data_IF_019459955577
#
_entry.id   IF_019459955577
#
_cell.length_a   1.000
_cell.length_b   1.000
_cell.length_c   1.000
_cell.angle_alpha   90.00
_cell.angle_beta   90.00
_cell.angle_gamma   90.00
#
_symmetry.space_group_name_H-M   'P 1'
#
loop_
_entity.id
_entity.type
_entity.pdbx_description
1 polymer ?
#
# COMPACT_ATOMS: atom_id res chain seq x y z
N UNK A 1 -5.12 -9.45 -20.15
CA UNK A 1 -4.60 -8.30 -19.82
C UNK A 1 -3.61 -8.14 -18.64
N UNK A 2 -2.25 -7.77 -19.13
CA UNK A 2 -0.85 -7.35 -18.54
C UNK A 2 -1.17 -6.60 -17.47
N UNK A 3 -0.66 -6.63 -16.23
CA UNK A 3 -0.20 -5.40 -15.85
C UNK A 3 0.50 -4.75 -15.67
N UNK A 4 0.53 -3.30 -16.55
CA UNK A 4 2.16 -2.44 -16.76
C UNK A 4 2.75 -1.92 -15.99
N UNK A 5 4.23 -1.44 -15.85
CA UNK A 5 4.41 -0.52 -15.09
C UNK A 5 4.77 -0.90 -13.37
N UNK A 6 4.55 -2.57 -12.71
CA UNK A 6 4.66 -2.78 -12.00
C UNK A 6 6.00 -2.39 -10.85
N UNK A 7 5.31 -2.10 -9.58
CA UNK A 7 6.69 -1.32 -9.14
C UNK A 7 6.26 -1.52 -7.37
N UNK A 8 7.33 -2.41 -6.73
CA UNK A 8 7.12 -2.67 -5.50
C UNK A 8 8.18 -2.14 -4.03
N UNK A 9 7.83 -1.56 -3.46
CA UNK A 9 8.39 -0.83 -2.55
C UNK A 9 7.95 -0.95 -1.28
N UNK A 10 8.85 -1.49 0.08
CA UNK A 10 9.04 -1.42 1.37
C UNK A 10 9.11 0.03 1.82
N UNK A 11 8.43 0.59 2.77
CA UNK A 11 8.63 1.68 3.03
C UNK A 11 7.93 1.50 4.49
N UNK A 12 8.45 2.12 5.91
CA UNK A 12 8.60 2.38 7.43
C UNK A 12 7.85 2.99 7.43
N UNK A 13 6.21 2.63 7.95
CA UNK A 13 5.43 3.37 8.31
C UNK A 13 4.95 3.68 9.72
N UNK A 14 4.97 4.36 10.25
CA UNK A 14 4.47 4.66 12.45
C UNK A 14 5.18 3.10 12.66
N UNK A 15 6.15 3.00 12.36
CA UNK A 15 7.20 1.79 13.03
C UNK A 15 6.95 0.37 12.43
N UNK A 16 5.92 0.24 11.43
CA UNK A 16 5.22 -1.02 10.97
C UNK A 16 5.61 -0.65 9.13
N UNK A 17 6.91 -2.30 8.89
CA UNK A 17 7.01 -2.43 7.74
C UNK A 17 6.03 -2.66 6.84
N UNK A 18 5.71 -1.72 5.50
CA UNK A 18 4.74 -1.34 4.95
C UNK A 18 5.17 -1.89 3.17
N UNK A 19 4.78 -2.91 2.76
CA UNK A 19 5.08 -3.14 1.07
C UNK A 19 3.97 -2.00 0.62
N UNK A 20 4.37 -1.19 -0.04
CA UNK A 20 3.89 -0.73 -1.56
C UNK A 20 3.65 -1.74 -3.05
N UNK A 21 2.67 -2.28 -3.03
CA UNK A 21 2.80 -3.00 -4.59
C UNK A 21 2.04 -2.12 -5.68
N UNK A 22 2.44 -0.89 -6.38
CA UNK A 22 1.80 -0.68 -7.62
C UNK A 22 1.47 -1.18 -9.09
N UNK A 23 0.93 -1.08 -9.93
CA UNK A 23 0.65 -1.77 -11.05
C UNK A 23 -0.64 -0.77 -11.89
N UNK A 24 -0.07 -0.87 -13.52
CA UNK A 24 -1.26 -0.26 -14.41
C UNK A 24 -2.11 -0.97 -14.88
N UNK A 25 -3.23 -1.37 -14.95
CA UNK A 25 -4.61 -1.99 -15.58
C UNK A 25 -5.13 -1.24 -16.37
N UNK A 26 -5.40 -1.06 -17.23
CA UNK A 26 -6.34 -0.45 -18.25
C UNK A 26 -6.00 0.97 -18.46
N UNK A 27 -5.29 1.68 -18.00
CA UNK A 27 -5.15 2.92 -17.83
C UNK A 27 -5.00 3.24 -16.67
N UNK A 28 -5.34 2.70 -15.61
CA UNK A 28 -5.80 2.71 -13.98
C UNK A 28 -4.68 3.01 -13.19
N UNK A 29 -4.08 3.49 -12.36
CA UNK A 29 -2.82 3.02 -11.75
C UNK A 29 -3.59 1.95 -10.02
N UNK A 30 -3.60 1.05 -9.79
CA UNK A 30 -3.51 0.35 -8.96
C UNK A 30 -2.47 0.38 -7.95
N UNK A 31 -2.67 0.74 -6.19
CA UNK A 31 -1.66 0.44 -5.30
C UNK A 31 -2.37 -0.01 -4.18
N UNK A 32 -1.53 -0.80 -3.80
CA UNK A 32 -1.68 -2.38 -2.38
C UNK A 32 -0.69 -1.62 -1.77
N UNK A 33 -0.80 -1.18 -0.33
CA UNK A 33 -0.46 -1.50 1.10
C UNK A 33 -0.52 -2.64 1.41
N UNK A 34 0.44 -3.74 2.22
CA UNK A 34 0.31 -4.69 2.76
C UNK A 34 1.54 -4.51 4.25
N UNK A 35 0.97 -4.83 5.36
CA UNK A 35 2.20 -5.20 6.15
C UNK A 35 2.99 -6.16 6.33
N UNK A 36 3.76 -6.39 6.77
CA UNK A 36 4.72 -7.73 6.98
C UNK A 36 4.13 -8.17 8.26
N UNK A 37 3.18 -8.35 8.18
CA UNK A 37 2.50 -9.38 9.44
C UNK A 37 1.85 -10.47 8.38
N UNK A 38 2.05 -12.07 7.99
CA UNK A 38 1.77 -12.74 7.44
C UNK A 38 0.21 -12.48 7.05
N UNK A 39 0.23 -12.04 5.59
CA UNK A 39 -1.27 -12.16 5.18
C UNK A 39 -2.55 -10.81 5.29
N UNK A 40 -1.37 -9.76 6.18
CA UNK A 40 -2.64 -8.50 6.39
C UNK A 40 -2.70 -7.64 5.24
N UNK A 41 -3.84 -7.25 4.54
CA UNK A 41 -3.54 -6.44 3.62
C UNK A 41 -4.35 -5.21 4.15
N UNK A 42 -3.47 -4.63 3.94
CA UNK A 42 -3.94 -2.81 5.06
C UNK A 42 -5.17 -2.17 4.13
N UNK A 43 -4.73 -1.66 2.83
CA UNK A 43 -5.75 -1.17 2.12
C UNK A 43 -5.18 -1.53 0.33
N UNK A 44 -6.07 -0.95 -0.54
CA UNK A 44 -6.14 -0.59 -2.09
C UNK A 44 -6.52 0.32 -2.28
N UNK A 45 -5.88 1.25 -3.32
CA UNK A 45 -6.29 2.08 -3.63
C UNK A 45 -5.97 1.87 -5.21
N UNK A 46 -6.85 3.12 -6.39
CA UNK A 46 -6.82 3.63 -7.94
C UNK A 46 -6.22 4.68 -7.87
N UNK A 47 -5.79 5.40 -8.95
CA UNK A 47 -5.61 6.92 -9.26
C UNK A 47 -5.48 6.98 -10.37
N UNK A 48 -5.32 8.16 -11.42
CA UNK A 48 -5.20 8.54 -12.72
C UNK A 48 -3.50 8.08 -12.81
N UNK A 49 -2.93 8.21 -11.84
CA UNK A 49 -1.39 8.33 -11.67
C UNK A 49 -0.79 7.31 -10.58
N UNK A 50 0.82 7.14 -10.96
CA UNK A 50 1.21 6.04 -9.56
C UNK A 50 1.16 6.83 -8.63
N UNK A 51 2.09 8.22 -8.44
CA UNK A 51 2.09 8.70 -7.46
C UNK A 51 0.89 9.59 -6.33
N UNK A 52 -0.38 9.43 -7.41
CA UNK A 52 -1.32 9.69 -6.17
C UNK A 52 -1.98 8.37 -5.98
N UNK A 53 -1.89 7.22 -6.89
CA UNK A 53 -2.18 5.67 -6.02
C UNK A 53 -1.30 5.65 -5.24
N UNK A 54 -0.22 5.65 -4.87
CA UNK A 54 1.10 5.62 -3.91
C UNK A 54 0.69 6.19 -2.10
N UNK A 55 0.23 7.98 -3.13
CA UNK A 55 0.16 8.62 -1.92
C UNK A 55 -1.10 8.50 -1.19
N UNK A 56 -2.49 7.95 -1.72
CA UNK A 56 -3.58 7.66 -0.93
C UNK A 56 -3.16 5.80 -0.10
N UNK A 57 -2.52 5.00 -0.97
CA UNK A 57 -2.52 3.86 -0.50
C UNK A 57 -1.77 3.82 1.32
N UNK A 58 -0.50 4.79 1.34
CA UNK A 58 0.39 5.12 2.10
C UNK A 58 -0.64 6.24 3.66
N UNK A 59 -1.27 6.97 2.55
CA UNK A 59 -1.78 7.82 4.15
C UNK A 59 -3.25 6.88 4.82
N UNK A 60 -4.02 6.17 3.87
CA UNK A 60 -5.04 5.42 4.46
C UNK A 60 -4.06 3.96 5.32
N UNK A 61 -3.24 3.78 4.70
CA UNK A 61 -2.21 2.26 5.53
C UNK A 61 -1.42 3.07 6.91
N UNK A 62 -1.38 4.37 7.07
CA UNK A 62 -1.43 5.27 8.26
C UNK A 62 -2.33 5.80 9.30
N UNK A 63 -2.97 5.93 8.65
CA UNK A 63 -4.19 6.05 9.09
C UNK A 63 -4.76 4.78 10.00
N UNK A 64 -4.32 3.31 9.21
CA UNK A 64 -4.90 1.79 9.99
C UNK A 64 -4.47 1.47 11.45
N UNK A 65 -2.42 1.76 10.42
CA UNK A 65 -1.52 1.43 11.77
C UNK A 65 -1.80 2.09 12.72
N UNK A 66 -1.87 3.86 12.47
CA UNK A 66 -2.14 4.48 14.13
C UNK A 66 -3.58 3.78 14.71
N UNK A 67 -3.97 3.36 14.46
CA UNK A 67 -5.43 2.57 15.18
C UNK A 67 -5.22 1.25 15.61
N UNK A 68 -3.97 0.65 14.82
CA UNK A 68 -3.24 -0.55 15.29
C UNK A 68 -3.02 -0.30 16.69
N UNK A 69 -3.47 -0.27 17.90
CA UNK A 69 -2.64 -1.00 19.27
C UNK A 69 -1.37 -2.06 19.07
N UNK A 70 -0.21 -1.26 19.26
CA UNK A 70 0.69 -2.51 19.52
C UNK A 70 0.33 -3.55 20.85
N UNK A 71 -0.28 -5.06 20.66
CA UNK A 71 -0.21 -5.55 21.54
C UNK A 71 1.53 -6.10 21.88
N UNK A 72 1.91 -5.47 22.98
CA UNK A 72 3.36 -6.73 23.39
C UNK A 72 2.78 -8.08 23.22
N UNK A 73 4.12 -8.66 22.41
CA UNK A 73 3.76 -10.41 22.64
C UNK A 73 4.22 -10.26 23.95
#
# INVERSE_FOLDING_TARGET
>A
MKPDAYAERTVEVDGWRVTLTSYRMGGIFYCKADNVSPGAWLTRTTAATREEAEGNALKRARELLSRTRRQPV
#
